data_IF_070794767716
#
_entry.id   IF_070794767716
#
_cell.length_a   1.000
_cell.length_b   1.000
_cell.length_c   1.000
_cell.angle_alpha   90.00
_cell.angle_beta   90.00
_cell.angle_gamma   90.00
#
_symmetry.space_group_name_H-M   'P 1'
#
loop_
_entity.id
_entity.type
_entity.pdbx_description
1 polymer ?
#
# COMPACT_ATOMS: atom_id res chain seq x y z
N UNK A 1 21.38 9.27 -42.45
CA UNK A 1 21.37 9.86 -41.20
C UNK A 1 20.02 9.62 -40.74
N UNK A 2 19.75 8.65 -39.32
CA UNK A 2 19.04 8.82 -38.56
C UNK A 2 19.10 9.70 -37.41
N UNK A 3 18.08 10.57 -37.36
CA UNK A 3 18.51 11.58 -36.09
C UNK A 3 17.45 10.96 -34.92
N UNK A 4 18.79 10.60 -34.13
CA UNK A 4 17.87 10.36 -32.44
C UNK A 4 17.55 11.57 -32.17
N UNK A 5 16.17 11.49 -31.70
CA UNK A 5 15.36 12.03 -30.90
C UNK A 5 15.67 11.86 -29.85
N UNK A 6 16.89 12.40 -28.99
CA UNK A 6 16.51 13.09 -27.19
C UNK A 6 15.16 13.63 -26.65
N UNK A 7 14.29 12.76 -26.32
CA UNK A 7 13.12 13.70 -25.98
C UNK A 7 13.48 13.96 -24.03
N UNK A 8 13.56 15.12 -24.14
CA UNK A 8 13.56 15.89 -22.72
C UNK A 8 13.02 14.91 -21.85
N UNK A 9 13.56 14.64 -20.75
CA UNK A 9 12.94 14.28 -19.43
C UNK A 9 11.82 15.22 -18.94
N UNK A 10 11.27 15.68 -19.23
CA UNK A 10 9.84 16.35 -18.89
C UNK A 10 9.09 16.17 -19.67
N UNK A 11 9.12 15.72 -21.18
CA UNK A 11 7.83 15.01 -22.48
C UNK A 11 7.85 13.75 -21.89
N UNK A 12 8.89 12.81 -21.22
CA UNK A 12 9.13 11.83 -20.59
C UNK A 12 7.71 11.53 -19.34
N UNK A 13 8.22 12.41 -18.65
CA UNK A 13 7.11 12.90 -17.57
C UNK A 13 5.46 12.91 -18.20
N UNK A 14 5.53 13.61 -18.81
CA UNK A 14 3.85 14.47 -19.28
C UNK A 14 3.54 13.18 -19.95
N UNK A 15 4.33 12.33 -20.75
CA UNK A 15 3.91 10.53 -21.36
C UNK A 15 3.54 10.10 -20.61
N UNK A 16 4.42 9.58 -19.50
CA UNK A 16 4.01 8.57 -18.70
C UNK A 16 2.79 9.12 -17.75
N UNK A 17 2.98 10.24 -17.21
CA UNK A 17 1.13 10.38 -16.62
C UNK A 17 0.10 10.50 -18.15
N UNK A 18 0.31 10.39 -19.64
CA UNK A 18 -0.63 10.36 -20.20
C UNK A 18 -1.30 8.93 -20.37
N UNK A 19 0.03 7.94 -20.29
CA UNK A 19 0.01 6.94 -20.31
C UNK A 19 -0.25 5.96 -19.13
N UNK A 20 -0.10 6.36 -17.70
CA UNK A 20 -0.58 6.01 -16.63
C UNK A 20 -2.18 6.15 -16.74
N UNK A 21 -2.52 7.34 -17.51
CA UNK A 21 -4.15 7.55 -17.57
C UNK A 21 -4.79 6.35 -18.05
N UNK A 22 -4.26 6.19 -19.22
CA UNK A 22 -4.51 4.87 -20.04
C UNK A 22 -4.82 3.94 -19.04
N UNK A 23 -3.38 3.50 -17.93
CA UNK A 23 -3.49 2.28 -17.58
C UNK A 23 -4.78 1.84 -16.13
N UNK A 24 -4.63 3.02 -15.69
CA UNK A 24 -5.65 3.20 -14.25
C UNK A 24 -6.97 2.95 -15.20
N UNK A 25 -7.41 3.37 -16.33
CA UNK A 25 -8.14 3.05 -16.95
C UNK A 25 -8.79 1.76 -17.36
N UNK A 26 -7.78 0.96 -17.43
CA UNK A 26 -7.53 -0.54 -17.77
C UNK A 26 -7.36 -1.87 -16.87
N UNK A 27 -7.34 -1.29 -15.54
CA UNK A 27 -7.08 -2.49 -14.38
C UNK A 27 -8.35 -1.87 -13.25
N UNK A 28 -8.70 -2.68 -12.50
CA UNK A 28 -9.54 -2.26 -11.45
C UNK A 28 -8.18 -1.66 -9.76
N UNK A 29 -8.15 -0.72 -10.30
CA UNK A 29 -7.07 -0.01 -9.12
C UNK A 29 -7.18 -0.17 -7.87
N UNK A 30 -6.70 -1.22 -7.54
CA UNK A 30 -7.06 -1.77 -5.62
C UNK A 30 -5.81 -0.50 -5.05
N UNK A 31 -6.27 0.77 -4.81
CA UNK A 31 -5.25 2.26 -4.09
C UNK A 31 -5.52 1.59 -2.67
N UNK A 32 -4.01 0.46 -2.04
CA UNK A 32 -3.84 0.76 -0.86
C UNK A 32 -2.98 1.81 -0.75
N UNK A 33 -3.66 3.02 -0.30
CA UNK A 33 -3.05 4.67 0.29
C UNK A 33 -2.24 4.31 1.19
N UNK A 34 -1.17 3.89 1.62
CA UNK A 34 -0.42 4.47 2.88
C UNK A 34 -1.03 5.63 3.24
N UNK A 35 -1.26 6.42 4.45
CA UNK A 35 -1.21 7.26 4.64
C UNK A 35 0.17 8.45 5.04
N UNK A 36 0.17 9.59 4.24
CA UNK A 36 1.53 9.86 4.77
C UNK A 36 1.13 10.35 6.20
N UNK A 37 2.27 9.75 6.89
CA UNK A 37 2.51 9.99 8.23
C UNK A 37 3.22 11.41 8.64
N UNK A 38 2.25 11.95 9.62
CA UNK A 38 2.85 13.35 10.25
C UNK A 38 1.87 14.14 11.44
N UNK A 39 0.84 13.42 11.84
CA UNK A 39 -0.43 14.60 12.68
C UNK A 39 0.11 13.56 14.05
N UNK A 40 0.62 14.26 15.25
CA UNK A 40 0.81 14.06 15.88
C UNK A 40 -0.57 14.78 17.08
N UNK A 41 -1.50 13.47 17.35
CA UNK A 41 -2.62 13.76 18.42
C UNK A 41 -3.82 13.81 17.73
N UNK A 42 -4.56 12.92 16.43
CA UNK A 42 -5.75 12.77 16.63
C UNK A 42 -6.46 11.99 17.77
N UNK A 43 -7.16 12.24 18.16
CA UNK A 43 -7.92 11.38 19.18
C UNK A 43 -8.88 10.17 18.80
N UNK A 44 -8.91 9.11 18.99
CA UNK A 44 -9.38 8.03 18.55
C UNK A 44 -11.20 8.62 18.25
N UNK A 45 -11.65 9.81 18.54
CA UNK A 45 -12.62 10.07 18.26
C UNK A 45 -13.00 10.68 16.99
N UNK A 46 -11.79 11.61 16.63
CA UNK A 46 -11.39 12.48 15.48
C UNK A 46 -11.18 11.09 14.23
N UNK A 47 -11.27 10.27 14.03
CA UNK A 47 -10.61 9.14 13.10
C UNK A 47 -11.85 8.42 12.41
N UNK A 48 -12.95 9.10 13.21
CA UNK A 48 -14.36 8.56 12.42
C UNK A 48 -14.62 9.90 11.28
N UNK A 49 -14.34 9.09 9.90
CA UNK A 49 -14.05 9.99 9.21
C UNK A 49 -15.77 10.62 8.67
N UNK A 50 -15.97 11.81 8.04
CA UNK A 50 -17.31 12.55 7.91
C UNK A 50 -17.84 11.60 6.86
N UNK A 51 -19.15 10.78 6.85
CA UNK A 51 -20.17 10.84 5.99
C UNK A 51 -20.18 8.80 5.50
N UNK A 52 -19.03 8.06 6.33
CA UNK A 52 -19.34 6.59 5.84
C UNK A 52 -20.42 6.25 6.44
N UNK A 53 -21.65 6.05 6.01
CA UNK A 53 -23.10 5.15 6.88
C UNK A 53 -22.31 3.58 6.78
N UNK A 54 -22.19 3.30 8.18
CA UNK A 54 -22.51 1.76 8.30
C UNK A 54 -23.20 0.81 7.14
N UNK A 55 -22.86 -0.06 6.37
CA UNK A 55 -23.29 -0.87 5.94
C UNK A 55 -25.14 -1.45 7.18
N UNK A 56 -26.15 -1.59 6.92
CA UNK A 56 -26.61 -2.24 7.56
C UNK A 56 -27.05 -3.29 8.12
N UNK A 57 -26.79 -3.97 9.01
CA UNK A 57 -25.86 -5.31 9.46
C UNK A 57 -27.45 -6.32 8.77
N UNK A 58 -28.41 -6.29 7.71
CA UNK A 58 -28.66 -7.18 7.47
C UNK A 58 -28.46 -7.52 5.86
N UNK A 59 -27.36 -6.14 5.59
CA UNK A 59 -26.37 -7.11 4.62
C UNK A 59 -24.86 -7.64 4.20
N UNK A 60 -24.69 -7.83 6.14
CA UNK A 60 -23.73 -8.25 5.80
C UNK A 60 -23.54 -10.01 5.79
N UNK A 61 -22.66 -10.54 4.91
CA UNK A 61 -22.73 -11.88 5.01
C UNK A 61 -22.95 -12.76 6.04
N UNK A 62 -23.37 -13.78 6.42
CA UNK A 62 -23.82 -14.48 7.91
C UNK A 62 -23.04 -15.86 7.89
N UNK A 63 -22.96 -16.60 6.61
CA UNK A 63 -22.10 -17.58 6.31
C UNK A 63 -20.96 -17.53 5.21
N UNK A 64 -20.36 -18.52 5.50
CA UNK A 64 -19.22 -19.15 4.35
C UNK A 64 -19.25 -19.17 3.11
N UNK A 65 -21.13 -19.45 2.72
CA UNK A 65 -21.83 -19.55 1.49
C UNK A 65 -22.18 -17.91 0.81
N UNK A 66 -22.20 -17.06 1.72
CA UNK A 66 -22.35 -16.04 1.34
C UNK A 66 -20.89 -14.85 0.68
N UNK A 67 -20.21 -16.18 1.02
CA UNK A 67 -18.89 -15.43 0.33
C UNK A 67 -18.36 -15.87 -1.18
N UNK A 68 -18.82 -14.43 -2.72
CA UNK A 68 -18.91 -14.74 -3.44
C UNK A 68 -17.80 -14.95 -4.13
N UNK A 69 -16.80 -14.08 -3.32
CA UNK A 69 -15.54 -14.05 -4.20
C UNK A 69 -14.22 -14.64 -3.16
N UNK A 70 -13.65 -15.52 -4.17
CA UNK A 70 -12.09 -15.50 -3.52
C UNK A 70 -10.78 -15.33 -4.31
N UNK A 71 -9.79 -15.29 -3.66
CA UNK A 71 -8.65 -15.09 -4.55
C UNK A 71 -7.31 -15.31 -3.79
N UNK A 72 -6.19 -15.34 -4.28
CA UNK A 72 -4.66 -15.43 -3.57
C UNK A 72 -4.22 -14.23 -4.31
N UNK A 73 -3.43 -13.48 -3.62
CA UNK A 73 -2.58 -12.43 -3.75
C UNK A 73 -1.18 -12.00 -3.45
N UNK A 74 -0.12 -11.34 -3.76
CA UNK A 74 1.03 -11.93 -3.24
C UNK A 74 1.38 -10.02 -3.22
N UNK A 75 1.52 -9.19 -2.19
CA UNK A 75 2.31 -8.10 -1.86
C UNK A 75 3.04 -7.41 -0.71
N UNK A 76 3.88 -6.40 -1.70
CA UNK A 76 4.89 -6.28 -0.45
C UNK A 76 4.44 -4.70 -0.12
N UNK A 77 4.93 -4.77 1.08
CA UNK A 77 4.40 -3.14 1.29
C UNK A 77 6.18 -2.72 2.48
N UNK A 78 5.63 -1.63 2.74
CA UNK A 78 6.74 -1.09 3.68
C UNK A 78 6.43 -1.58 4.95
N UNK A 79 7.27 -1.71 6.32
CA UNK A 79 7.17 -1.96 7.24
C UNK A 79 5.78 -0.98 7.78
N UNK A 80 6.05 0.15 8.04
CA UNK A 80 4.75 1.28 7.92
C UNK A 80 3.24 1.26 7.74
N UNK A 81 3.45 1.14 6.23
CA UNK A 81 2.69 0.49 5.48
C UNK A 81 1.80 -0.48 5.83
N UNK A 82 2.40 -1.74 6.61
CA UNK A 82 2.11 -2.79 7.02
C UNK A 82 1.24 -2.43 8.26
N UNK A 83 1.90 -1.51 9.24
CA UNK A 83 1.38 -1.17 10.48
C UNK A 83 -0.14 -0.43 10.35
N UNK A 84 0.30 0.22 9.50
CA UNK A 84 -1.24 0.97 9.58
C UNK A 84 -2.28 0.30 9.06
N UNK A 85 -1.89 -0.83 8.42
CA UNK A 85 -2.97 -1.38 7.97
C UNK A 85 -3.15 -2.62 9.00
N UNK A 86 -2.44 -2.59 9.93
CA UNK A 86 -2.59 -3.53 11.19
C UNK A 86 -1.97 -5.10 10.88
N UNK A 87 -1.40 -5.18 9.87
CA UNK A 87 -0.67 -6.71 9.79
C UNK A 87 0.69 -6.70 10.57
N UNK A 88 0.58 -7.76 10.96
CA UNK A 88 1.23 -8.52 11.85
C UNK A 88 3.07 -8.41 11.26
N UNK A 89 3.88 -7.41 12.16
CA UNK A 89 5.19 -7.72 11.88
C UNK A 89 6.05 -8.26 12.94
N UNK A 90 6.93 -9.20 12.71
CA UNK A 90 7.98 -9.85 13.36
C UNK A 90 9.44 -9.07 13.45
N UNK A 91 10.06 -8.93 14.47
CA UNK A 91 11.01 -8.18 14.73
C UNK A 91 11.13 -6.88 15.63
N UNK A 92 12.26 -6.73 16.06
CA UNK A 92 12.68 -5.66 17.24
C UNK A 92 12.26 -4.24 15.92
N UNK A 93 12.25 -2.89 16.33
CA UNK A 93 12.34 -2.13 15.71
C UNK A 93 13.76 -1.04 15.48
N UNK A 94 14.40 -2.02 15.92
CA UNK A 94 15.61 -1.24 15.49
C UNK A 94 16.22 -1.43 14.07
N UNK A 95 16.20 -1.56 12.87
CA UNK A 95 16.56 -1.71 11.71
C UNK A 95 16.58 -0.58 10.70
N UNK A 96 16.14 0.33 11.06
CA UNK A 96 15.93 1.67 10.25
C UNK A 96 14.75 1.75 8.96
N UNK A 97 14.78 2.58 8.21
CA UNK A 97 13.72 2.52 7.15
C UNK A 97 13.64 1.12 5.86
N UNK A 98 14.40 0.39 5.90
CA UNK A 98 14.71 -0.51 4.95
C UNK A 98 14.06 -1.72 5.07
N UNK A 99 12.84 -1.36 5.68
CA UNK A 99 11.97 -3.07 6.08
C UNK A 99 11.01 -3.00 5.43
N UNK A 100 10.65 -4.17 4.61
CA UNK A 100 9.69 -4.74 3.67
C UNK A 100 8.78 -5.89 4.48
N UNK A 101 7.51 -5.74 4.28
CA UNK A 101 6.62 -7.30 4.69
C UNK A 101 6.50 -7.93 3.12
N UNK A 102 6.48 -8.97 3.02
CA UNK A 102 5.98 -10.12 1.63
C UNK A 102 4.60 -10.56 2.36
N UNK A 103 3.17 -10.12 2.05
CA UNK A 103 2.33 -10.79 2.47
C UNK A 103 1.73 -12.20 1.09
N UNK A 104 1.44 -13.10 1.13
CA UNK A 104 0.60 -14.01 0.45
C UNK A 104 -0.75 -14.09 1.61
N UNK A 105 -1.67 -13.58 1.08
CA UNK A 105 -2.95 -13.25 1.40
C UNK A 105 -3.90 -14.32 0.67
N UNK A 106 -4.90 -14.99 1.24
CA UNK A 106 -6.07 -15.79 0.41
C UNK A 106 -7.32 -14.94 1.21
N UNK A 107 -8.03 -14.74 0.45
CA UNK A 107 -9.38 -14.00 1.36
C UNK A 107 -10.46 -14.53 0.32
N UNK A 108 -11.50 -14.39 1.11
CA UNK A 108 -12.56 -15.17 0.70
C UNK A 108 -13.93 -13.95 1.29
N UNK A 109 -14.66 -12.96 0.56
CA UNK A 109 -15.46 -11.95 0.55
C UNK A 109 -16.67 -11.71 0.06
N UNK A 110 -17.97 -10.91 0.11
CA UNK A 110 -18.64 -10.48 -0.29
C UNK A 110 -18.36 -8.81 -0.39
N UNK A 111 -18.55 -8.39 -1.44
CA UNK A 111 -18.93 -6.87 -2.22
C UNK A 111 -19.92 -6.54 -1.81
N UNK A 112 -20.19 -5.08 -1.01
CA UNK A 112 -21.43 -4.48 -0.46
C UNK A 112 -21.01 -3.04 -1.02
N UNK A 113 -21.93 -2.67 -1.80
CA UNK A 113 -22.14 -0.95 -2.34
C UNK A 113 -22.64 -0.37 -1.60
N UNK A 114 -21.67 1.01 -0.86
CA UNK A 114 -21.69 2.03 -0.01
C UNK A 114 -21.72 3.12 -0.66
N UNK A 115 -22.45 4.55 -0.15
CA UNK A 115 -22.64 5.31 -0.55
C UNK A 115 -21.42 6.09 -1.44
N UNK A 116 -20.34 5.75 -1.01
CA UNK A 116 -18.78 6.10 -1.12
C UNK A 116 -18.21 5.06 -1.54
N UNK A 117 -18.69 4.13 -2.49
CA UNK A 117 -17.69 3.37 -3.28
C UNK A 117 -18.50 1.76 -3.22
N UNK A 118 -17.36 0.94 -2.48
CA UNK A 118 -17.97 -0.88 -2.19
C UNK A 118 -16.84 -1.05 -0.85
N UNK A 119 -17.18 -1.76 0.09
CA UNK A 119 -16.95 -2.91 1.11
C UNK A 119 -16.82 -3.68 0.81
N UNK A 120 -15.41 -4.94 1.02
CA UNK A 120 -15.63 -5.85 1.14
C UNK A 120 -15.31 -6.59 2.66
N UNK A 121 -16.53 -7.12 2.87
CA UNK A 121 -16.66 -8.08 3.99
C UNK A 121 -16.37 -9.52 3.82
N UNK A 122 -15.57 -10.42 5.07
CA UNK A 122 -14.67 -11.57 4.70
C UNK A 122 -13.92 -12.05 5.79
N UNK A 123 -13.05 -12.66 5.28
CA UNK A 123 -12.53 -13.21 5.69
C UNK A 123 -10.54 -13.08 5.19
N UNK A 124 -9.60 -13.04 6.06
CA UNK A 124 -8.35 -13.15 5.34
C UNK A 124 -7.62 -14.19 6.34
N UNK A 125 -6.70 -14.97 5.07
CA UNK A 125 -5.33 -15.67 5.75
C UNK A 125 -4.36 -15.15 4.94
N UNK A 126 -3.37 -14.28 6.22
CA UNK A 126 -2.56 -14.21 5.58
C UNK A 126 -0.60 -14.41 5.89
N UNK A 127 0.06 -15.04 5.09
CA UNK A 127 1.45 -15.41 5.53
C UNK A 127 2.30 -14.07 5.34
N UNK A 128 2.44 -13.74 6.59
CA UNK A 128 3.32 -12.23 6.50
C UNK A 128 4.80 -12.37 6.68
N UNK A 129 5.46 -12.23 5.80
CA UNK A 129 6.91 -12.09 6.24
C UNK A 129 8.25 -10.95 6.26
N UNK A 130 8.19 -10.62 7.25
CA UNK A 130 8.98 -9.18 7.46
C UNK A 130 10.28 -9.21 7.15
N UNK A 131 11.08 -8.44 6.44
CA UNK A 131 12.59 -8.68 5.76
C UNK A 131 13.14 -7.32 6.36
N UNK A 132 14.36 -8.01 6.86
CA UNK A 132 15.38 -6.85 7.68
C UNK A 132 16.57 -6.56 6.31
N UNK A 133 17.35 -5.63 5.93
CA UNK A 133 18.00 -5.44 5.26
C UNK A 133 17.90 -5.00 3.57
N UNK A 134 16.79 -4.76 2.85
CA UNK A 134 16.17 -4.64 1.82
C UNK A 134 16.74 -3.96 0.89
N UNK A 135 17.47 -4.46 -0.04
CA UNK A 135 17.87 -3.43 -1.47
C UNK A 135 16.55 -3.08 -2.18
N UNK A 136 16.13 -2.02 -2.25
CA UNK A 136 14.74 -1.57 -3.39
C UNK A 136 15.17 -2.12 -4.61
N UNK A 137 14.46 -3.40 -5.50
CA UNK A 137 14.84 -3.26 -6.78
C UNK A 137 13.98 -4.59 -7.57
N UNK A 138 14.40 -5.59 -6.19
CA UNK A 138 14.19 -7.10 -6.76
C UNK A 138 13.04 -7.56 -7.05
N UNK A 139 12.00 -7.62 -7.82
CA UNK A 139 11.03 -8.92 -7.88
C UNK A 139 11.31 -9.79 -7.00
N UNK A 140 10.54 -10.28 -5.24
CA UNK A 140 11.14 -11.07 -4.91
C UNK A 140 10.17 -12.22 -4.60
N UNK A 141 10.07 -13.33 -4.98
CA UNK A 141 8.91 -14.46 -4.39
C UNK A 141 9.38 -14.82 -3.18
N UNK A 142 8.33 -15.65 -2.23
CA UNK A 142 8.53 -16.02 -1.33
C UNK A 142 9.82 -17.26 -1.09
N UNK A 143 9.92 -17.90 -1.96
CA UNK A 143 11.01 -19.14 -2.31
C UNK A 143 12.43 -18.61 -2.20
N UNK A 144 12.18 -17.50 -3.03
CA UNK A 144 13.51 -16.25 -2.77
C UNK A 144 14.30 -15.74 -1.44
N UNK A 145 13.36 -15.25 -1.11
CA UNK A 145 13.28 -14.80 0.23
C UNK A 145 13.79 -16.06 1.63
N UNK A 146 13.32 -17.28 1.60
CA UNK A 146 13.60 -18.71 1.94
C UNK A 146 14.74 -18.74 1.98
N UNK A 147 15.05 -19.27 0.25
CA UNK A 147 17.00 -19.35 -0.10
C UNK A 147 18.14 -18.62 0.49
N UNK A 148 17.21 -16.97 0.59
CA UNK A 148 18.44 -15.47 0.55
C UNK A 148 18.28 -16.21 2.42
N UNK A 149 17.49 -16.44 2.89
CA UNK A 149 17.86 -16.20 4.36
C UNK A 149 18.37 -17.95 4.83
N UNK A 150 18.40 -18.70 4.58
CA UNK A 150 18.96 -19.98 4.53
C UNK A 150 20.75 -19.40 4.49
N UNK A 151 21.46 -18.57 3.41
CA UNK A 151 22.30 -18.45 2.95
C UNK A 151 22.80 -17.44 4.11
N UNK A 152 21.58 -16.50 4.67
CA UNK A 152 22.02 -15.56 5.48
C UNK A 152 22.71 -14.08 5.21
N UNK A 153 21.87 -13.95 3.72
CA UNK A 153 22.49 -12.76 2.92
C UNK A 153 20.76 -11.67 3.27
N UNK A 154 19.74 -12.08 4.11
CA UNK A 154 18.71 -11.49 4.45
C UNK A 154 18.35 -12.12 5.98
N UNK A 155 18.05 -11.05 6.89
CA UNK A 155 17.49 -11.81 8.15
C UNK A 155 15.63 -11.79 8.01
N UNK A 156 15.04 -12.67 7.70
CA UNK A 156 13.43 -12.97 7.68
C UNK A 156 12.93 -13.32 8.50
N UNK A 157 11.37 -13.11 9.23
CA UNK A 157 11.21 -13.64 10.22
C UNK A 157 9.35 -13.52 9.45
N UNK A 158 8.89 -14.99 9.88
CA UNK A 158 7.47 -15.34 9.72
C UNK A 158 6.27 -15.10 10.76
N UNK A 159 5.24 -15.09 10.19
CA UNK A 159 3.87 -15.24 11.09
C UNK A 159 3.00 -15.06 10.23
N UNK A 160 1.76 -16.13 10.84
CA UNK A 160 0.81 -16.20 10.48
C UNK A 160 -0.61 -15.39 10.61
N UNK A 161 -1.46 -15.18 10.32
CA UNK A 161 -2.41 -13.90 10.50
C UNK A 161 -3.97 -14.21 9.76
N UNK A 162 -5.02 -14.26 11.11
CA UNK A 162 -5.96 -14.92 10.56
C UNK A 162 -7.20 -13.89 11.07
N UNK A 163 -8.00 -13.34 10.32
CA UNK A 163 -8.99 -12.16 9.97
C UNK A 163 -10.09 -13.12 9.90
N UNK A 164 -11.49 -12.42 10.75
CA UNK A 164 -12.53 -12.96 10.54
C UNK A 164 -13.02 -14.54 10.54
N UNK A 165 -12.14 -15.29 11.33
CA UNK A 165 -12.08 -17.03 11.65
C UNK A 165 -11.87 -16.57 12.92
N UNK A 166 -12.72 -17.54 13.67
CA UNK A 166 -12.18 -18.15 14.76
C UNK A 166 -12.54 -19.87 14.58
N UNK A 167 -11.75 -20.40 15.50
CA UNK A 167 -12.14 -21.79 16.09
C UNK A 167 -10.72 -22.41 16.78
N UNK A 168 -11.13 -23.81 17.41
CA UNK A 168 -10.09 -24.44 17.95
C UNK A 168 -8.90 -25.31 16.96
N UNK A 169 -9.61 -25.98 15.47
CA UNK A 169 -8.86 -26.12 14.24
C UNK A 169 -7.88 -25.41 14.03
N UNK A 170 -9.11 -23.94 13.77
CA UNK A 170 -8.27 -22.54 13.43
C UNK A 170 -6.74 -22.24 14.23
N UNK A 171 -6.90 -22.02 15.53
CA UNK A 171 -5.56 -21.81 16.14
C UNK A 171 -4.94 -22.68 16.30
N UNK A 172 -4.84 -24.00 16.42
CA UNK A 172 -4.24 -25.36 16.34
C UNK A 172 -3.11 -25.40 14.82
N UNK A 173 -3.70 -24.88 14.30
CA UNK A 173 -3.07 -24.50 13.04
C UNK A 173 -1.76 -23.88 12.77
N UNK A 174 -1.75 -22.41 13.82
CA UNK A 174 -1.12 -21.51 13.54
C UNK A 174 -0.26 -21.39 14.79
N UNK A 175 1.49 -21.96 13.79
CA UNK A 175 2.67 -22.33 14.14
C UNK A 175 2.60 -20.80 14.49
N UNK A 176 3.70 -20.46 15.93
CA UNK A 176 3.98 -19.31 16.52
C UNK A 176 4.94 -18.70 15.40
N UNK A 177 5.41 -17.04 15.39
CA UNK A 177 6.51 -16.37 14.60
C UNK A 177 7.83 -17.40 14.72
N UNK A 178 8.68 -17.34 13.41
CA UNK A 178 9.63 -18.24 13.55
C UNK A 178 11.01 -17.12 12.38
N UNK A 179 12.12 -17.58 12.51
CA UNK A 179 13.09 -17.54 11.78
C UNK A 179 12.50 -17.98 10.26
N UNK A 180 13.30 -17.09 9.24
CA UNK A 180 12.46 -17.76 7.45
C UNK A 180 13.60 -18.80 7.17
N UNK A 181 13.74 -19.86 6.97
CA UNK A 181 14.34 -20.93 5.88
C UNK A 181 14.05 -20.96 5.19
N UNK A 182 14.13 -22.51 4.57
CA UNK A 182 13.87 -23.06 3.28
C UNK A 182 13.00 -23.97 3.90
N UNK A 183 13.40 -24.96 5.22
CA UNK A 183 12.53 -25.97 5.63
C UNK A 183 11.18 -25.16 6.37
N UNK A 184 11.40 -24.00 7.24
CA UNK A 184 10.13 -23.59 7.74
C UNK A 184 9.13 -22.84 6.93
N UNK A 185 9.89 -22.63 5.57
CA UNK A 185 9.39 -21.57 4.31
C UNK A 185 7.87 -23.32 4.09
N UNK A 186 8.22 -24.26 3.73
CA UNK A 186 7.26 -26.03 3.84
C UNK A 186 6.67 -26.01 5.11
N UNK A 187 6.80 -25.42 5.78
CA UNK A 187 6.16 -25.80 7.12
C UNK A 187 5.06 -24.35 7.32
N UNK A 188 5.61 -23.63 6.82
CA UNK A 188 4.65 -22.15 6.73
C UNK A 188 3.63 -22.07 5.58
N UNK A 189 3.75 -23.18 4.97
CA UNK A 189 2.82 -23.54 3.27
C UNK A 189 2.13 -24.49 3.67
N UNK A 190 2.52 -25.83 4.51
CA UNK A 190 1.41 -26.79 5.39
C UNK A 190 0.57 -25.84 6.16
N UNK A 191 1.06 -25.05 7.30
CA UNK A 191 -0.04 -24.21 8.44
C UNK A 191 -0.84 -23.47 7.03
N UNK A 192 -1.11 -22.59 6.32
CA UNK A 192 -1.78 -21.98 5.40
C UNK A 192 -2.67 -23.07 4.89
N UNK A 193 -2.41 -24.22 4.24
CA UNK A 193 -3.74 -25.48 3.88
C UNK A 193 -3.83 -25.70 4.87
N UNK A 194 -3.52 -26.18 5.80
CA UNK A 194 -4.41 -26.88 7.17
C UNK A 194 -5.29 -25.96 7.46
N UNK A 195 -4.72 -24.47 8.01
CA UNK A 195 -5.81 -23.46 7.92
C UNK A 195 -6.91 -23.23 7.26
N UNK A 196 -6.94 -23.10 5.84
CA UNK A 196 -7.48 -23.35 4.92
C UNK A 196 -8.44 -24.45 4.72
N UNK A 197 -8.29 -25.76 5.07
CA UNK A 197 -9.08 -27.03 5.51
C UNK A 197 -10.08 -26.81 6.81
N UNK A 198 -9.29 -26.17 7.71
CA UNK A 198 -9.90 -26.17 8.62
C UNK A 198 -10.97 -24.49 8.76
N UNK A 199 -11.34 -24.13 7.72
CA UNK A 199 -12.15 -23.38 7.38
C UNK A 199 -13.69 -24.15 7.36
N UNK A 200 -13.57 -25.05 6.73
CA UNK A 200 -14.39 -26.21 5.94
C UNK A 200 -14.74 -27.11 7.72
N UNK A 201 -14.74 -26.61 8.62
CA UNK A 201 -14.36 -27.69 9.78
C UNK A 201 -16.25 -27.31 10.55
N UNK A 202 -17.00 -27.53 11.20
CA UNK A 202 -18.13 -27.58 11.65
C UNK A 202 -17.71 -26.26 12.65
N UNK A 203 -16.76 -26.76 13.99
CA UNK A 203 -16.40 -25.65 15.03
C UNK A 203 -15.73 -24.48 14.43
N UNK A 204 -15.42 -23.80 12.99
CA UNK A 204 -15.08 -22.42 12.70
C UNK A 204 -16.21 -21.82 12.56
N UNK A 205 -15.72 -20.66 13.20
CA UNK A 205 -16.75 -19.37 13.32
C UNK A 205 -16.60 -18.15 12.14
N UNK A 206 -17.50 -17.84 11.45
CA UNK A 206 -17.40 -16.83 10.88
C UNK A 206 -17.25 -15.70 11.16
N UNK A 207 -16.84 -14.70 11.65
CA UNK A 207 -16.87 -13.24 11.93
C UNK A 207 -17.15 -12.49 10.68
N UNK A 208 -17.54 -11.64 10.13
CA UNK A 208 -17.96 -11.18 8.73
C UNK A 208 -16.64 -9.69 9.46
N UNK A 209 -15.63 -9.34 8.75
CA UNK A 209 -14.78 -9.00 8.78
C UNK A 209 -14.97 -7.76 7.97
N UNK A 210 -14.91 -6.76 7.73
CA UNK A 210 -14.07 -5.33 6.92
C UNK A 210 -12.78 -5.68 6.81
N UNK A 211 -12.85 -5.98 5.29
CA UNK A 211 -11.06 -6.15 4.57
C UNK A 211 -11.03 -5.38 3.82
N UNK A 212 -11.24 -4.64 3.15
CA UNK A 212 -10.96 -3.40 2.37
C UNK A 212 -12.44 -2.45 2.22
N UNK A 213 -11.83 -1.37 1.69
CA UNK A 213 -12.82 0.04 1.04
C UNK A 213 -12.14 0.06 -0.27
N UNK A 214 -13.46 -0.34 -1.32
CA UNK A 214 -12.77 1.10 -2.86
C UNK A 214 -13.49 2.42 -2.91
N UNK A 215 -13.10 3.31 -3.09
CA UNK A 215 -13.71 4.82 -2.93
C UNK A 215 -14.17 4.74 -4.48
N UNK A 216 -15.13 5.41 -4.62
CA UNK A 216 -15.86 5.53 -6.08
C UNK A 216 -14.16 6.34 -6.98
N UNK A 217 -14.71 5.73 -8.20
CA UNK A 217 -13.60 5.78 -9.31
C UNK A 217 -13.24 7.32 -9.32
N UNK A 218 -13.48 8.53 -9.56
CA UNK A 218 -13.60 9.93 -8.88
C UNK A 218 -12.67 10.11 -8.04
N UNK A 219 -12.69 9.80 -7.18
CA UNK A 219 -12.08 9.64 -6.31
C UNK A 219 -10.65 8.93 -6.04
N UNK A 220 -11.04 7.74 -6.54
CA UNK A 220 -9.57 7.31 -6.73
C UNK A 220 -8.66 8.07 -7.59
N UNK A 221 -9.08 8.90 -8.42
CA UNK A 221 -8.49 9.12 -9.46
C UNK A 221 -8.08 11.01 -9.25
N UNK A 222 -9.09 11.19 -8.11
CA UNK A 222 -8.47 12.67 -7.85
C UNK A 222 -7.39 12.42 -6.75
N UNK A 223 -7.51 11.54 -5.72
CA UNK A 223 -6.33 10.93 -4.78
C UNK A 223 -4.91 11.04 -5.69
N UNK A 224 -4.93 9.88 -6.55
CA UNK A 224 -3.47 9.76 -7.80
C UNK A 224 -3.28 10.87 -7.98
N UNK A 225 -3.90 11.76 -9.07
CA UNK A 225 -3.64 13.30 -9.22
C UNK A 225 -3.22 14.11 -8.40
N UNK A 226 -3.43 14.36 -6.89
CA UNK A 226 -3.31 14.83 -6.34
C UNK A 226 -1.92 14.22 -5.60
N UNK A 227 -1.70 13.26 -5.40
CA UNK A 227 -0.09 12.40 -5.13
C UNK A 227 0.90 12.92 -6.65
N UNK A 228 0.41 12.46 -7.46
CA UNK A 228 1.24 12.98 -8.78
C UNK A 228 1.41 14.13 -8.60
N UNK A 229 0.99 15.16 -8.24
CA UNK A 229 0.91 16.66 -8.32
C UNK A 229 2.26 16.93 -7.17
N UNK A 230 2.01 16.36 -6.52
CA UNK A 230 3.19 16.46 -5.21
C UNK A 230 4.35 15.35 -5.33
N UNK A 231 4.23 14.60 -5.89
CA UNK A 231 5.70 13.99 -6.71
C UNK A 231 6.11 14.53 -7.22
N UNK A 232 5.64 15.37 -8.33
CA UNK A 232 5.96 17.04 -9.72
C UNK A 232 6.56 17.84 -8.18
N UNK A 233 6.31 17.97 -7.50
CA UNK A 233 6.22 18.97 -6.68
C UNK A 233 7.56 18.82 -6.35
N UNK A 234 7.49 18.18 -5.44
CA UNK A 234 9.22 17.28 -4.74
C UNK A 234 10.14 17.27 -5.75
N UNK A 235 9.90 17.08 -6.57
CA UNK A 235 10.80 16.67 -8.14
C UNK A 235 11.62 18.39 -8.65
N UNK A 236 10.29 19.39 -8.57
CA UNK A 236 10.53 20.50 -8.62
C UNK A 236 11.38 21.16 -7.81
N UNK A 237 11.24 20.63 -6.32
CA UNK A 237 12.05 21.30 -5.14
C UNK A 237 13.38 20.83 -4.99
N UNK A 238 13.58 19.69 -5.68
CA UNK A 238 14.63 18.82 -5.00
C UNK A 238 15.62 19.50 -6.61
N UNK A 239 15.34 20.04 -7.80
CA UNK A 239 15.60 20.23 -8.87
C UNK A 239 16.06 22.09 -8.72
N UNK A 240 15.87 22.43 -7.52
CA UNK A 240 15.67 24.03 -6.97
C UNK A 240 14.79 24.65 -7.85
N UNK A 241 13.47 24.46 -8.59
CA UNK A 241 12.45 25.26 -9.26
C UNK A 241 11.53 25.69 -8.24
N UNK A 242 11.65 27.35 -8.07
CA UNK A 242 10.31 27.77 -7.80
C UNK A 242 8.81 27.05 -7.81
N UNK A 243 7.99 27.56 -7.06
CA UNK A 243 6.38 27.29 -7.42
C UNK A 243 5.89 27.59 -8.77
N UNK A 244 6.40 28.75 -9.13
CA UNK A 244 5.71 29.33 -10.31
C UNK A 244 6.80 28.76 -11.37
N UNK A 245 7.64 28.31 -11.19
CA UNK A 245 8.60 27.66 -12.44
C UNK A 245 7.80 26.37 -12.56
N UNK A 246 7.49 25.65 -11.36
CA UNK A 246 6.84 24.36 -11.59
C UNK A 246 5.41 24.56 -12.55
N UNK A 247 4.68 25.45 -12.04
CA UNK A 247 3.46 25.87 -12.51
C UNK A 247 3.47 25.94 -13.89
N UNK A 248 4.51 27.23 -14.28
CA UNK A 248 4.77 27.48 -15.70
C UNK A 248 5.05 26.24 -16.60
N UNK A 249 5.74 25.31 -15.91
CA UNK A 249 5.53 23.65 -16.55
C UNK A 249 5.05 23.11 -16.84
N UNK A 250 3.69 23.11 -16.29
CA UNK A 250 2.48 22.29 -16.45
C UNK A 250 1.91 22.68 -17.93
N UNK A 251 1.23 21.77 -18.76
CA UNK A 251 0.56 22.23 -19.42
C UNK A 251 -0.75 22.92 -19.28
N UNK A 252 -1.12 23.87 -20.53
CA UNK A 252 -2.69 24.72 -20.02
C UNK A 252 -3.80 23.66 -19.49
N UNK A 253 -4.03 22.83 -19.38
CA UNK A 253 -4.89 21.98 -19.02
C UNK A 253 -4.40 21.70 -17.71
N UNK A 254 -3.00 21.02 -17.25
CA UNK A 254 -2.92 21.09 -16.28
C UNK A 254 -2.62 22.64 -14.74
N UNK A 255 -2.65 23.82 -15.98
CA UNK A 255 -2.38 24.49 -14.92
C UNK A 255 -4.05 25.26 -14.90
N UNK A 256 -5.10 25.11 -15.29
CA UNK A 256 -6.23 25.53 -15.31
C UNK A 256 -6.63 24.30 -14.16
N UNK A 257 -6.23 23.32 -13.93
CA UNK A 257 -6.92 22.41 -12.89
C UNK A 257 -6.33 22.61 -11.58
N UNK A 258 -7.38 23.33 -10.52
CA UNK A 258 -7.08 24.14 -9.59
C UNK A 258 -6.49 23.15 -8.67
N UNK A 259 -7.40 21.50 -8.72
CA UNK A 259 -6.75 20.11 -7.24
C UNK A 259 -5.28 20.17 -7.61
N UNK A 260 -4.69 19.84 -8.86
CA UNK A 260 -3.22 19.72 -9.19
C UNK A 260 -2.34 21.44 -8.67
N UNK A 261 -2.76 22.30 -8.96
CA UNK A 261 -2.00 23.37 -8.25
C UNK A 261 -1.76 23.55 -6.96
N UNK A 262 -2.88 23.38 -6.56
CA UNK A 262 -3.24 23.50 -4.94
C UNK A 262 -2.12 22.17 -4.37
N UNK A 263 -2.87 21.18 -4.56
CA UNK A 263 -1.64 20.02 -4.41
C UNK A 263 -0.09 20.35 -4.82
N UNK A 264 0.22 20.66 -5.09
CA UNK A 264 1.36 21.59 -5.77
C UNK A 264 2.21 22.35 -4.61
N UNK A 265 1.00 23.41 -4.45
CA UNK A 265 1.43 25.01 -3.46
C UNK A 265 1.62 24.36 -2.14
N UNK A 266 0.67 23.17 -1.89
CA UNK A 266 0.65 22.57 -0.81
C UNK A 266 1.85 21.79 0.04
N UNK A 267 2.59 20.75 -1.32
CA UNK A 267 3.88 20.45 -0.81
C UNK A 267 5.19 21.69 -1.48
N UNK A 268 4.91 22.44 -1.54
CA UNK A 268 6.16 23.58 -1.46
C UNK A 268 5.93 24.37 -0.12
N UNK A 269 4.48 24.51 0.05
CA UNK A 269 4.57 25.40 1.88
C UNK A 269 4.24 24.11 2.77
N UNK A 270 4.27 22.65 2.80
CA UNK A 270 5.04 21.64 3.64
C UNK A 270 6.55 21.84 3.80
N UNK A 271 7.35 22.25 2.97
CA UNK A 271 8.79 22.29 2.71
C UNK A 271 9.20 23.81 3.20
N UNK A 272 8.38 24.28 3.98
CA UNK A 272 8.52 26.14 4.22
C UNK A 272 9.22 26.86 2.72
N UNK A 273 8.64 26.46 1.70
CA UNK A 273 9.50 27.09 -0.05
C UNK A 273 8.25 28.53 0.02
N UNK A 274 8.41 29.92 1.16
CA UNK A 274 7.53 30.52 0.77
C UNK A 274 8.21 31.76 -0.25
N UNK A 275 9.52 31.26 -0.84
CA UNK A 275 10.10 32.64 -1.83
C UNK A 275 10.37 32.11 -3.01
N UNK A 276 10.25 32.88 -4.25
CA UNK A 276 11.27 32.37 -5.11
C UNK A 276 12.44 31.75 -5.40
N UNK A 277 13.40 31.53 -4.14
CA UNK A 277 13.69 30.42 -4.25
C UNK A 277 13.80 29.55 -3.31
N UNK A 278 14.43 28.03 -3.71
CA UNK A 278 14.29 27.23 -2.60
C UNK A 278 15.81 26.91 -1.93
N UNK A 279 15.48 26.81 -0.68
CA UNK A 279 16.26 26.84 0.21
C UNK A 279 16.73 25.23 0.43
N UNK A 280 18.31 25.39 0.94
CA UNK A 280 19.06 23.73 0.63
C UNK A 280 18.43 22.87 1.49
N UNK A 281 18.07 23.25 3.01
CA UNK A 281 16.73 22.31 3.43
C UNK A 281 15.65 21.67 2.83
N UNK A 282 15.09 22.27 2.29
CA UNK A 282 13.98 21.92 1.83
C UNK A 282 14.35 21.09 0.08
N UNK A 283 15.18 21.16 -0.29
CA UNK A 283 16.00 20.73 -1.65
C UNK A 283 16.41 19.24 -0.77
N UNK A 284 16.90 19.50 0.26
CA UNK A 284 17.34 17.86 0.79
C UNK A 284 16.01 16.82 1.65
N UNK A 285 15.14 17.67 2.23
CA UNK A 285 14.19 17.14 2.35
C UNK A 285 13.28 16.73 1.59
N UNK A 286 13.21 17.16 0.20
CA UNK A 286 12.27 16.75 -0.76
C UNK A 286 12.95 15.73 -1.60
N UNK A 287 14.51 15.93 -1.18
CA UNK A 287 15.07 14.14 -1.64
C UNK A 287 14.84 12.56 -1.04
N UNK A 288 14.82 13.08 0.51
CA UNK A 288 14.45 11.81 1.09
C UNK A 288 13.37 11.46 1.31
N UNK A 289 12.14 12.75 0.51
CA UNK A 289 10.87 11.85 0.60
C UNK A 289 10.49 11.17 -0.87
N UNK A 290 11.17 11.94 -1.41
CA UNK A 290 11.27 11.00 -2.87
C UNK A 290 12.05 9.77 -3.04
N UNK A 291 12.87 9.35 -2.61
CA UNK A 291 13.64 8.52 -2.61
C UNK A 291 12.82 7.14 -1.07
N UNK A 292 11.95 8.03 -0.55
CA UNK A 292 10.88 7.37 0.61
C UNK A 292 9.66 6.38 -0.46
N UNK A 293 9.30 7.60 -1.33
CA UNK A 293 8.57 6.92 -2.24
C UNK A 293 8.74 5.66 -3.24
N UNK A 294 10.00 5.61 -3.81
CA UNK A 294 10.44 4.93 -4.68
C UNK A 294 10.89 3.93 -3.70
N UNK A 295 11.06 3.46 -2.81
CA UNK A 295 10.95 2.44 -1.78
C UNK A 295 9.68 1.80 -1.24
N UNK A 296 8.52 2.65 -1.91
CA UNK A 296 6.79 2.40 -1.39
C UNK A 296 6.59 1.59 -2.66
N UNK A 297 7.05 1.90 -3.47
CA UNK A 297 6.35 1.45 -5.45
C UNK A 297 7.00 0.37 -5.49
#
# INVERSE_FOLDING_TARGET
MASTIELSPDKIIAKQISSLRALVESEPAYFIGAFPEGRPGISAEEAAAPGFRRASTAALPQTLADLENSQVRSYDLSFTAAADLNIPVVGSFEGGSSRRVVVLEHTAFREIAEEQGAARYGYAVRFCVSVNKWDAGLKISLPFLAASAEVGSISARWTMDVIGLAGPKIAESLPPPTELNVEKFILAKQAMDKVIQAIQDPSTRFIPTLLSRTLPEQEQVRRFQIGAAQTYALTAISRRKSYVQAVQKLDHEAQNNSLLVDAIRDAYQLLGVETDVVPPSAQRRALELLNGIEASV
#
